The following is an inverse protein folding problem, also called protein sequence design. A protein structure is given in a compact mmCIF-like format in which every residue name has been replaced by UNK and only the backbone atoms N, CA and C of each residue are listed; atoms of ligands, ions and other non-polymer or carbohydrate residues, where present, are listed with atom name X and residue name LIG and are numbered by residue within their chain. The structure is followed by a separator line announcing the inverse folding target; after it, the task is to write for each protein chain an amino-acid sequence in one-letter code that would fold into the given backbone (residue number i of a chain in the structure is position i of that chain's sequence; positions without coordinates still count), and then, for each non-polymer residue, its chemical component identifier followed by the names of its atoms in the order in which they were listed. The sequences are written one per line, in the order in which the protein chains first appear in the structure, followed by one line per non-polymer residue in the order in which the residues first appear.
data_IF_400906752378
#
_entry.id   IF_400906752378
#
_cell.length_a   1.000
_cell.length_b   1.000
_cell.length_c   1.000
_cell.angle_alpha   90.00
_cell.angle_beta   90.00
_cell.angle_gamma   90.00
#
_symmetry.space_group_name_H-M   'P 1'
#
loop_
_entity.id
_entity.type
_entity.pdbx_description
1 polymer ?
#
# COMPACT_ATOMS: atom_id res chain seq x y z
N UNK A 1 5.56 -22.41 21.67
CA UNK A 1 4.75 -22.14 21.74
C UNK A 1 4.37 -20.69 22.09
N UNK A 2 3.24 -20.41 21.77
CA UNK A 2 2.43 -18.86 21.04
C UNK A 2 2.79 -18.14 21.76
N UNK A 3 3.05 -16.99 20.95
CA UNK A 3 2.59 -15.95 21.64
C UNK A 3 1.78 -15.03 19.93
N UNK A 4 0.69 -14.68 20.09
CA UNK A 4 -0.28 -14.38 20.94
C UNK A 4 -0.21 -12.91 20.73
N UNK A 5 -0.61 -12.06 19.67
CA UNK A 5 -1.36 -10.80 19.40
C UNK A 5 -2.06 -10.29 18.29
N UNK A 6 -3.21 -10.86 18.13
CA UNK A 6 -4.87 -10.46 17.88
C UNK A 6 -5.13 -9.68 18.56
N UNK A 7 -6.18 -8.67 17.89
CA UNK A 7 -7.27 -8.13 18.60
C UNK A 7 -6.73 -6.39 19.34
N UNK A 8 -5.99 -5.46 18.79
CA UNK A 8 -6.46 -4.06 18.98
C UNK A 8 -5.49 -2.98 18.71
N UNK A 9 -4.88 -3.61 17.43
CA UNK A 9 -4.35 -1.87 17.19
C UNK A 9 -4.93 -1.20 16.13
N UNK A 10 -5.70 -0.07 16.31
CA UNK A 10 -6.74 1.03 15.59
C UNK A 10 -7.93 0.59 15.50
N UNK A 11 -8.43 0.53 16.18
CA UNK A 11 -10.18 0.78 16.34
C UNK A 11 -10.10 2.64 16.57
N UNK A 12 -10.03 3.25 15.38
CA UNK A 12 -11.32 4.54 15.62
C UNK A 12 -11.80 4.80 14.09
N UNK A 13 -13.04 4.60 14.40
CA UNK A 13 -14.04 5.32 12.88
C UNK A 13 -14.36 7.00 13.48
N UNK A 14 -13.97 7.28 12.19
CA UNK A 14 -14.44 8.72 11.54
C UNK A 14 -15.29 9.14 12.75
N UNK A 15 -15.05 10.27 13.02
CA UNK A 15 -14.62 11.85 13.66
C UNK A 15 -14.66 12.44 12.14
N UNK A 16 -15.48 13.47 11.52
CA UNK A 16 -15.42 14.19 10.39
C UNK A 16 -14.69 15.69 11.30
N UNK A 17 -13.42 16.04 10.90
CA UNK A 17 -13.62 17.61 11.02
C UNK A 17 -12.30 17.62 10.11
N UNK A 18 -13.24 19.00 9.40
CA UNK A 18 -12.16 20.41 8.90
C UNK A 18 -11.03 20.61 10.04
N UNK A 19 -9.90 20.70 10.12
CA UNK A 19 -8.98 21.34 10.46
C UNK A 19 -7.72 19.92 11.25
N UNK A 20 -6.70 19.43 10.44
CA UNK A 20 -6.14 18.99 10.94
C UNK A 20 -4.73 18.22 9.86
N UNK A 21 -3.87 19.26 9.43
CA UNK A 21 -3.04 19.46 8.58
C UNK A 21 -1.47 18.85 9.98
N UNK A 22 -1.04 17.98 9.46
CA UNK A 22 -0.28 17.31 10.34
C UNK A 22 -0.68 16.22 11.67
N UNK A 23 -0.94 14.95 11.13
CA UNK A 23 -0.41 13.95 11.95
C UNK A 23 -0.14 12.62 11.04
N UNK A 24 0.59 11.58 11.34
CA UNK A 24 1.68 10.56 10.46
C UNK A 24 2.58 11.08 9.45
N UNK A 25 3.77 11.67 10.18
CA UNK A 25 4.84 11.85 9.24
C UNK A 25 5.79 10.48 9.53
N UNK A 26 5.36 9.22 10.45
CA UNK A 26 6.39 8.39 10.81
C UNK A 26 5.73 6.76 10.51
N UNK A 27 4.65 6.75 9.53
CA UNK A 27 4.15 4.96 9.84
C UNK A 27 4.95 4.51 8.47
N UNK A 28 5.66 5.02 7.43
CA UNK A 28 5.97 4.34 6.20
C UNK A 28 7.75 4.17 6.43
N UNK A 29 8.09 3.93 7.98
CA UNK A 29 9.24 3.32 7.82
C UNK A 29 9.62 1.82 6.47
N UNK A 30 10.46 2.35 5.40
CA UNK A 30 10.58 1.12 4.39
C UNK A 30 11.16 0.24 4.99
N UNK A 31 10.65 -0.79 5.30
CA UNK A 31 11.24 -2.16 5.96
C UNK A 31 11.83 -3.08 4.68
N UNK A 32 12.95 -3.34 4.92
CA UNK A 32 13.49 -3.94 3.25
C UNK A 32 13.10 -5.27 3.58
N UNK A 33 12.16 -5.93 3.05
CA UNK A 33 12.33 -7.76 2.56
C UNK A 33 13.28 -8.01 3.44
N UNK A 34 14.62 -7.80 3.06
CA UNK A 34 15.53 -8.61 3.74
C UNK A 34 15.62 -8.73 5.67
N UNK A 35 14.87 -7.54 5.87
CA UNK A 35 15.42 -7.28 7.44
C UNK A 35 13.68 -8.29 7.87
N UNK A 36 13.04 -8.72 6.81
CA UNK A 36 11.96 -9.69 7.60
C UNK A 36 12.18 -10.80 6.89
N UNK A 37 13.09 -11.59 6.47
CA UNK A 37 13.57 -12.46 5.91
C UNK A 37 12.95 -13.28 4.60
N UNK A 38 12.26 -12.12 3.83
CA UNK A 38 11.23 -12.35 2.41
C UNK A 38 12.26 -11.87 1.49
N UNK A 39 12.71 -12.81 0.22
CA UNK A 39 13.13 -12.64 -1.03
C UNK A 39 12.48 -12.01 -2.13
N UNK A 40 12.76 -10.82 -2.63
CA UNK A 40 12.12 -10.30 -3.49
C UNK A 40 11.10 -10.55 -4.46
N UNK A 41 11.57 -12.08 -4.74
CA UNK A 41 10.27 -12.77 -5.48
C UNK A 41 9.11 -13.75 -5.08
N UNK A 42 9.01 -13.48 -3.74
CA UNK A 42 8.06 -13.68 -3.30
C UNK A 42 6.53 -12.88 -2.61
N UNK A 43 6.89 -11.28 -2.53
CA UNK A 43 5.90 -10.97 -2.21
C UNK A 43 4.74 -10.67 -2.93
N UNK A 44 3.74 -11.91 -2.95
CA UNK A 44 2.28 -11.97 -3.12
C UNK A 44 1.54 -10.82 -2.59
N UNK A 45 0.68 -9.99 -3.12
CA UNK A 45 -0.29 -8.83 -2.86
C UNK A 45 -1.53 -9.55 -2.06
N UNK A 46 -1.76 -9.47 -1.83
CA UNK A 46 -3.36 -9.20 -1.42
C UNK A 46 -4.17 -8.60 -0.68
N UNK A 47 -5.73 -8.68 -0.39
CA UNK A 47 -6.18 -7.77 0.59
C UNK A 47 -6.32 -6.84 2.26
N UNK A 48 -5.32 -8.03 2.47
CA UNK A 48 -4.64 -8.28 3.61
C UNK A 48 -3.50 -7.08 3.54
N UNK A 49 -2.43 -7.06 2.22
CA UNK A 49 -1.36 -6.07 2.19
C UNK A 49 -1.26 -4.88 2.20
N UNK A 50 -0.37 -4.41 3.32
CA UNK A 50 -0.74 -2.93 3.81
C UNK A 50 0.11 -2.01 2.60
N UNK A 51 0.18 -0.28 2.82
CA UNK A 51 0.40 0.19 2.01
C UNK A 51 2.34 0.41 1.55
N UNK A 52 3.24 -0.42 2.40
CA UNK A 52 4.68 -0.67 2.70
C UNK A 52 4.38 -1.54 1.81
N UNK A 53 3.46 -2.95 1.43
CA UNK A 53 4.37 -3.55 0.64
C UNK A 53 3.72 -3.11 -0.70
N UNK A 54 2.77 -2.74 -1.00
CA UNK A 54 1.98 -2.01 -2.04
C UNK A 54 3.38 -1.25 -2.63
N UNK A 55 3.83 0.20 -1.90
CA UNK A 55 5.06 1.02 -2.70
C UNK A 55 6.20 0.51 -2.89
N UNK A 56 6.39 -0.48 -1.97
CA UNK A 56 7.66 -1.70 -2.65
C UNK A 56 7.68 -2.43 -3.51
N UNK A 57 6.34 -3.03 -3.78
CA UNK A 57 6.15 -3.53 -5.30
C UNK A 57 5.91 -2.58 -6.21
N UNK A 58 5.70 -1.27 -6.55
CA UNK A 58 5.19 -0.36 -7.38
C UNK A 58 6.22 0.22 -7.63
N UNK A 59 7.36 0.08 -6.66
CA UNK A 59 9.10 1.29 -6.83
C UNK A 59 9.86 -0.11 -7.53
N UNK A 60 9.53 -1.42 -6.92
CA UNK A 60 10.20 -2.38 -8.13
C UNK A 60 10.11 -2.18 -9.91
N UNK A 61 8.80 -2.55 -9.89
CA UNK A 61 8.49 -2.14 -11.24
C UNK A 61 8.13 -1.08 -11.87
N UNK A 62 9.18 0.39 -11.52
CA UNK A 62 8.96 1.91 -12.02
C UNK A 62 8.29 2.52 -11.87
N UNK A 63 7.51 2.61 -10.41
CA UNK A 63 6.78 3.58 -9.96
C UNK A 63 7.02 4.06 -8.89
N UNK A 64 7.51 5.03 -8.54
CA UNK A 64 7.94 5.66 -6.98
C UNK A 64 6.33 6.84 -6.82
N UNK A 65 5.63 6.08 -5.67
CA UNK A 65 4.70 6.61 -5.68
C UNK A 65 4.59 8.00 -4.02
N UNK A 66 4.48 9.22 -4.33
CA UNK A 66 4.32 9.75 -3.23
C UNK A 66 3.48 9.39 -2.09
N UNK A 67 3.20 9.79 -0.90
CA UNK A 67 2.53 9.22 0.12
C UNK A 67 0.89 9.91 -0.29
N UNK A 68 0.33 10.94 -1.11
CA UNK A 68 -0.90 11.20 -1.55
C UNK A 68 -1.04 9.96 -2.57
N UNK A 69 0.08 10.11 -3.53
CA UNK A 69 -0.20 9.12 -4.55
C UNK A 69 -0.98 7.51 -4.09
N UNK A 70 -0.35 6.83 -3.47
CA UNK A 70 0.29 6.01 -2.48
C UNK A 70 -1.62 5.73 -2.21
N UNK A 71 -2.28 6.58 -1.43
CA UNK A 71 -3.09 6.64 -0.79
C UNK A 71 -4.38 6.62 -1.60
N UNK A 72 -4.28 6.82 -2.83
CA UNK A 72 -5.26 7.21 -4.14
C UNK A 72 -5.40 5.79 -3.91
N UNK A 73 -3.65 5.26 -4.77
CA UNK A 73 -3.43 3.92 -5.38
C UNK A 73 -3.86 2.20 -4.69
N UNK A 74 -3.70 2.36 -3.48
CA UNK A 74 -4.27 1.79 -2.07
C UNK A 74 -5.62 1.17 -2.28
N UNK A 75 -6.68 2.88 -2.48
CA UNK A 75 -8.10 2.38 -2.41
C UNK A 75 -8.14 1.62 -3.28
N UNK A 76 -7.70 1.71 -4.86
CA UNK A 76 -7.96 1.17 -6.12
C UNK A 76 -7.16 -0.47 -5.97
N UNK A 77 -5.89 -0.62 -5.66
CA UNK A 77 -5.26 -1.80 -5.11
C UNK A 77 -6.42 -2.63 -4.24
N UNK A 78 -7.19 -2.24 -3.50
CA UNK A 78 -8.44 -3.34 -2.63
C UNK A 78 -9.35 -3.69 -2.96
N UNK A 79 -9.81 -2.66 -3.82
CA UNK A 79 -10.62 -3.23 -5.00
C UNK A 79 -10.39 -3.92 -5.79
N UNK A 80 -9.32 -4.12 -6.41
CA UNK A 80 -9.02 -5.31 -7.10
C UNK A 80 -8.32 -6.64 -6.36
N UNK A 81 -7.75 -6.79 -5.49
CA UNK A 81 -6.96 -7.76 -4.33
C UNK A 81 -8.80 -8.80 -3.84
N UNK A 82 -9.67 -7.78 -3.80
CA UNK A 82 -11.42 -8.27 -3.39
C UNK A 82 -11.54 -9.15 -4.27
N UNK A 83 -11.05 -8.80 -5.50
CA UNK A 83 -12.08 -9.55 -6.70
C UNK A 83 -10.83 -10.74 -6.99
N UNK A 84 -9.79 -10.57 -7.23
CA UNK A 84 -8.81 -11.40 -8.04
C UNK A 84 -7.84 -11.86 -6.93
N UNK A 85 -8.11 -11.79 -5.75
CA UNK A 85 -7.32 -12.44 -4.07
C UNK A 85 -5.73 -12.12 -4.21
N UNK A 86 -5.24 -12.48 -5.10
CA UNK A 86 -3.48 -12.23 -5.53
C UNK A 86 -3.78 -11.01 -6.57
N UNK A 87 -2.32 -10.23 -6.12
CA UNK A 87 -2.48 -9.07 -7.43
C UNK A 87 -0.88 -9.17 -7.85
N UNK A 88 -0.25 -9.39 -8.81
CA UNK A 88 0.63 -9.57 -9.36
C UNK A 88 1.12 -7.91 -10.23
N UNK A 89 2.44 -8.12 -10.55
CA UNK A 89 2.81 -6.55 -11.22
C UNK A 89 2.01 -6.24 -12.21
N UNK A 90 1.53 -7.13 -13.39
CA UNK A 90 0.59 -7.01 -14.30
C UNK A 90 -0.50 -6.48 -13.84
N UNK A 91 -1.24 -6.48 -12.67
CA UNK A 91 -2.44 -5.79 -11.85
C UNK A 91 -1.84 -4.00 -11.00
N UNK A 92 -0.67 -4.69 -10.98
CA UNK A 92 -0.16 -3.01 -10.39
C UNK A 92 -0.26 -1.85 -11.26
N UNK A 93 0.56 -2.39 -12.69
CA UNK A 93 0.09 -1.67 -13.55
C UNK A 93 -1.05 -1.15 -13.94
N UNK A 94 -2.06 -2.06 -14.41
CA UNK A 94 -3.44 -1.87 -14.45
C UNK A 94 -4.12 -1.01 -13.14
N UNK A 95 -3.59 -1.07 -11.95
CA UNK A 95 -4.63 -0.26 -11.11
C UNK A 95 -3.81 0.91 -11.06
N UNK A 96 -2.55 1.18 -11.31
CA UNK A 96 -2.14 2.61 -11.38
C UNK A 96 -2.65 3.39 -12.57
N UNK A 97 -2.34 3.05 -14.04
CA UNK A 97 -3.14 2.77 -15.22
C UNK A 97 -3.99 3.73 -15.04
N UNK A 98 -5.34 3.05 -14.79
CA UNK A 98 -7.14 3.24 -14.45
C UNK A 98 -7.17 4.14 -13.40
N UNK A 99 -5.97 4.30 -12.64
CA UNK A 99 -6.31 5.68 -11.83
C UNK A 99 -6.13 7.07 -12.19
N UNK A 100 -7.11 8.19 -11.78
CA UNK A 100 -7.57 9.23 -12.48
C UNK A 100 -5.85 10.01 -12.00
N UNK A 101 -5.03 9.84 -11.35
CA UNK A 101 -3.77 9.98 -10.68
C UNK A 101 -2.80 9.96 -11.93
N UNK A 102 -2.78 8.81 -12.74
CA UNK A 102 -2.01 8.02 -13.36
C UNK A 102 -0.74 9.15 -14.21
N UNK A 103 -1.88 10.26 -14.88
CA UNK A 103 -0.70 11.33 -15.09
C UNK A 103 0.26 12.47 -14.37
N UNK A 104 -0.33 12.44 -12.95
CA UNK A 104 0.56 12.97 -12.04
C UNK A 104 1.94 11.97 -11.61
N UNK A 105 1.57 10.48 -11.75
CA UNK A 105 2.21 9.68 -11.51
C UNK A 105 3.44 9.42 -12.25
N UNK A 106 3.09 9.62 -13.67
CA UNK A 106 4.36 9.60 -15.00
C UNK A 106 5.05 11.34 -14.78
N UNK A 107 4.22 11.80 -14.78
CA UNK A 107 5.30 12.98 -14.90
C UNK A 107 6.13 13.47 -13.86
N UNK A 108 6.41 12.82 -12.94
CA UNK A 108 7.38 13.13 -11.81
C UNK A 108 8.39 12.75 -11.76
#
# INVERSE_FOLDING_TARGET
NKAIVGANAFAHSSGIHQDGVIKHRETYEIIDPKDVGVTESAIVLTARSGRAALAYRAKHIGYELTKLQLDVIYSNFLKFADRKKEIDNNDIHEIIETSHIYKEIISA
#
